data_IF_065147870003
#
_entry.id   IF_065147870003
#
_cell.length_a   1.000
_cell.length_b   1.000
_cell.length_c   1.000
_cell.angle_alpha   90.00
_cell.angle_beta   90.00
_cell.angle_gamma   90.00
#
_symmetry.space_group_name_H-M   'P 1'
#
loop_
_entity.id
_entity.type
_entity.pdbx_description
1 polymer ?
#
# COMPACT_ATOMS: atom_id res chain seq x y z
N UNK A 1 9.45 5.16 -26.40
CA UNK A 1 10.34 5.54 -26.02
C UNK A 1 10.53 4.27 -24.69
N UNK A 2 11.89 4.33 -24.75
CA UNK A 2 12.24 2.91 -23.69
C UNK A 2 11.52 3.60 -22.31
N UNK A 3 10.84 2.07 -21.59
CA UNK A 3 10.63 2.53 -19.95
C UNK A 3 11.60 3.06 -19.27
N UNK A 4 11.07 3.97 -18.19
CA UNK A 4 12.02 4.60 -17.43
C UNK A 4 12.64 3.39 -16.03
N UNK A 5 11.46 2.67 -16.11
CA UNK A 5 11.67 1.37 -14.42
C UNK A 5 11.09 0.30 -15.17
N UNK A 6 11.61 -0.84 -15.38
CA UNK A 6 11.53 -2.18 -15.32
C UNK A 6 9.89 -2.61 -14.29
N UNK A 7 9.34 -3.31 -15.30
CA UNK A 7 7.50 -3.76 -14.31
C UNK A 7 8.37 -4.42 -12.92
N UNK A 8 8.76 -5.16 -12.74
CA UNK A 8 9.53 -5.79 -11.45
C UNK A 8 9.71 -4.68 -10.70
N UNK A 9 10.12 -3.60 -11.10
CA UNK A 9 10.34 -2.32 -10.02
C UNK A 9 9.22 -1.32 -10.14
N UNK A 10 8.07 -1.65 -10.39
CA UNK A 10 6.71 -0.56 -10.29
C UNK A 10 5.86 -1.38 -9.47
N UNK A 11 5.18 -0.61 -8.60
CA UNK A 11 4.40 -0.93 -7.55
C UNK A 11 2.73 -0.24 -7.93
N UNK A 12 1.80 -0.61 -7.97
CA UNK A 12 0.23 -0.01 -8.07
C UNK A 12 -0.17 -0.28 -6.95
N UNK A 13 0.14 1.02 -5.98
CA UNK A 13 -0.92 0.13 -4.47
C UNK A 13 -2.11 1.04 -4.86
N UNK A 14 -3.10 0.66 -3.65
CA UNK A 14 -3.99 1.58 -2.58
C UNK A 14 -3.77 1.90 -1.36
N UNK A 15 -4.02 3.16 -0.88
CA UNK A 15 -3.90 3.48 0.29
C UNK A 15 -5.41 3.37 0.98
N UNK A 16 -5.64 2.33 2.08
CA UNK A 16 -7.07 2.45 2.47
C UNK A 16 -7.24 2.69 3.99
N UNK A 17 -7.90 3.55 4.57
CA UNK A 17 -8.25 3.63 5.89
C UNK A 17 -9.62 3.96 6.49
N UNK A 18 -9.82 3.66 7.11
CA UNK A 18 -11.05 4.12 7.99
C UNK A 18 -11.00 6.10 8.11
N UNK A 19 -12.21 6.72 8.25
CA UNK A 19 -12.06 8.29 8.31
C UNK A 19 -11.11 8.34 9.64
N UNK A 20 -10.60 9.43 9.86
CA UNK A 20 -9.68 9.76 10.50
C UNK A 20 -8.33 8.62 10.88
N UNK A 21 -7.83 7.47 10.45
CA UNK A 21 -7.00 6.63 10.97
C UNK A 21 -5.49 7.54 10.19
N UNK A 22 -5.59 8.63 9.45
CA UNK A 22 -4.19 9.55 9.06
C UNK A 22 -3.89 8.72 7.77
N UNK A 23 -5.08 8.17 6.57
CA UNK A 23 -4.83 7.93 5.36
C UNK A 23 -3.81 9.05 4.67
N UNK A 24 -4.88 10.20 4.34
CA UNK A 24 -4.25 11.59 3.83
C UNK A 24 -2.76 12.34 4.57
N UNK A 25 -2.40 12.33 5.50
CA UNK A 25 -1.47 12.48 6.22
C UNK A 25 -0.39 11.67 5.97
N UNK A 26 -0.35 10.04 5.93
CA UNK A 26 0.16 9.00 5.26
C UNK A 26 0.94 9.34 3.99
N UNK A 27 -0.09 9.25 3.13
CA UNK A 27 -0.06 9.85 1.61
C UNK A 27 0.80 10.83 1.80
N UNK A 28 0.37 12.16 2.42
CA UNK A 28 1.53 13.19 2.02
C UNK A 28 3.08 13.46 2.90
N UNK A 29 2.98 12.68 3.92
CA UNK A 29 4.39 11.79 3.99
C UNK A 29 5.36 10.87 2.88
N UNK A 30 4.33 10.00 2.39
CA UNK A 30 5.40 9.60 1.43
C UNK A 30 5.28 10.01 0.08
N UNK A 31 4.53 11.09 -0.76
CA UNK A 31 4.80 12.24 -1.45
C UNK A 31 6.24 12.96 -1.15
N UNK A 32 6.18 13.99 0.40
CA UNK A 32 7.34 14.32 0.68
C UNK A 32 8.65 13.54 1.06
N UNK A 33 8.70 12.36 1.02
CA UNK A 33 9.89 11.83 0.81
C UNK A 33 10.33 11.41 0.10
N UNK A 34 9.55 11.31 -1.20
CA UNK A 34 10.02 10.74 -2.21
C UNK A 34 9.84 11.68 -3.08
N UNK A 35 10.09 12.66 -3.21
CA UNK A 35 10.27 14.08 -3.30
C UNK A 35 9.55 14.74 -4.19
N UNK A 36 8.38 14.03 -4.69
CA UNK A 36 7.38 15.05 -5.52
C UNK A 36 6.18 16.06 -4.47
N UNK A 37 6.26 16.39 -3.69
CA UNK A 37 6.14 17.78 -2.57
C UNK A 37 7.24 17.99 -2.15
N UNK A 38 7.43 18.77 -2.14
CA UNK A 38 8.38 20.12 -1.60
C UNK A 38 8.36 20.68 -0.05
N UNK A 39 7.20 20.53 -0.28
CA UNK A 39 6.51 20.77 1.97
C UNK A 39 5.68 19.77 2.45
N UNK A 40 5.64 19.51 3.22
CA UNK A 40 4.95 18.70 3.87
C UNK A 40 3.61 19.38 3.64
N UNK A 41 2.27 18.96 3.28
CA UNK A 41 0.58 19.55 3.10
C UNK A 41 0.48 18.79 4.58
N UNK A 42 -0.69 20.07 5.39
CA UNK A 42 -1.20 19.36 6.47
C UNK A 42 -2.59 19.80 5.79
N UNK A 43 -3.69 18.41 6.49
CA UNK A 43 -4.72 18.11 6.12
C UNK A 43 -5.60 19.09 6.67
N UNK A 44 -5.56 19.66 8.05
CA UNK A 44 -6.07 21.32 8.53
C UNK A 44 -5.64 22.09 8.02
N UNK A 45 -4.92 22.88 7.19
CA UNK A 45 -4.61 23.39 6.34
C UNK A 45 -4.88 23.74 5.17
N UNK A 46 -5.78 22.50 4.31
CA UNK A 46 -5.96 22.59 2.93
C UNK A 46 -4.67 22.65 1.98
N UNK A 47 -3.85 22.09 2.56
CA UNK A 47 -2.71 21.84 1.60
C UNK A 47 -2.35 20.74 0.86
N UNK A 48 -3.14 19.53 1.30
CA UNK A 48 -3.02 18.35 0.51
C UNK A 48 -3.01 18.22 -0.89
N UNK A 49 -2.28 17.74 -0.90
CA UNK A 49 -2.19 17.66 -3.06
C UNK A 49 -2.74 16.33 -3.49
N UNK A 50 -3.37 15.54 -2.20
CA UNK A 50 -4.22 14.78 -2.84
C UNK A 50 -5.40 15.11 -2.78
N UNK A 51 -6.01 16.00 -1.83
CA UNK A 51 -7.41 16.46 -1.43
C UNK A 51 -7.67 17.75 -2.60
N UNK A 52 -7.59 17.66 -3.87
CA UNK A 52 -8.06 18.80 -5.15
C UNK A 52 -8.74 19.42 -4.85
N UNK A 53 -10.27 18.90 -4.32
CA UNK A 53 -11.84 19.09 -4.51
C UNK A 53 -11.86 20.21 -3.08
N UNK A 54 -12.47 21.47 -3.36
CA UNK A 54 -12.55 22.77 -2.24
C UNK A 54 -13.39 21.58 -1.06
N UNK A 55 -14.22 20.68 -1.71
CA UNK A 55 -15.27 19.73 -0.75
C UNK A 55 -14.30 18.85 0.28
N UNK A 56 -13.40 18.67 -0.78
CA UNK A 56 -12.37 17.82 0.51
C UNK A 56 -11.67 17.92 0.81
N UNK A 57 -11.16 19.49 0.90
CA UNK A 57 -10.48 20.18 2.02
C UNK A 57 -10.71 20.65 2.95
N UNK A 58 -12.27 21.35 2.50
CA UNK A 58 -13.24 21.86 4.08
C UNK A 58 -13.67 21.04 5.00
N UNK A 59 -13.81 19.53 3.82
CA UNK A 59 -14.17 18.32 5.09
C UNK A 59 -13.30 17.54 5.39
N UNK A 60 -12.20 17.49 5.31
CA UNK A 60 -10.81 16.75 5.92
C UNK A 60 -10.97 15.48 5.23
N UNK A 61 -11.86 15.26 4.05
CA UNK A 61 -12.49 13.73 3.72
C UNK A 61 -11.42 13.63 2.11
N UNK A 62 -11.09 13.01 1.67
CA UNK A 62 -11.00 12.21 0.58
C UNK A 62 -12.62 12.12 0.05
N UNK A 63 -12.93 12.54 -1.28
CA UNK A 63 -14.61 12.15 -1.96
C UNK A 63 -14.35 11.15 -3.07
N UNK A 64 -12.98 11.73 -4.06
CA UNK A 64 -12.60 10.81 -5.07
C UNK A 64 -10.98 10.23 -4.71
N UNK A 65 -11.14 9.06 -5.64
CA UNK A 65 -9.56 8.57 -5.46
C UNK A 65 -8.39 9.78 -6.37
N UNK A 66 -7.32 9.47 -6.10
CA UNK A 66 -5.94 10.42 -6.39
C UNK A 66 -5.48 9.41 -7.33
N UNK A 67 -4.97 9.67 -7.96
CA UNK A 67 -3.95 8.80 -8.47
C UNK A 67 -2.70 9.69 -8.82
N UNK A 68 -1.48 9.17 -7.90
CA UNK A 68 -0.19 10.07 -8.23
C UNK A 68 0.99 8.98 -8.35
N UNK A 69 2.37 9.35 -9.00
CA UNK A 69 3.65 8.63 -8.80
C UNK A 69 4.81 9.12 -8.29
N UNK A 70 5.30 8.44 -7.57
CA UNK A 70 6.45 8.45 -6.89
C UNK A 70 7.67 7.56 -7.17
N UNK A 71 9.33 7.94 -6.48
CA UNK A 71 10.03 7.12 -6.74
C UNK A 71 10.44 6.71 -5.27
N UNK A 72 10.71 5.30 -4.81
CA UNK A 72 11.50 5.00 -3.85
C UNK A 72 12.28 3.81 -4.20
N UNK A 73 14.15 4.23 -3.64
CA UNK A 73 14.70 3.13 -4.05
C UNK A 73 14.87 2.53 -4.97
N UNK A 74 15.06 3.13 -6.48
CA UNK A 74 14.76 2.81 -7.75
C UNK A 74 13.65 2.26 -8.05
N UNK A 75 12.28 2.09 -7.69
CA UNK A 75 11.07 1.70 -7.96
C UNK A 75 9.97 2.55 -7.92
N UNK A 76 9.77 2.90 -8.95
CA UNK A 76 8.15 3.61 -9.39
C UNK A 76 7.02 3.23 -8.36
N UNK A 77 6.95 3.94 -7.88
CA UNK A 77 5.08 3.89 -7.07
C UNK A 77 4.37 4.70 -7.63
N UNK A 78 3.27 3.82 -7.95
CA UNK A 78 2.09 4.37 -8.38
C UNK A 78 1.04 4.22 -7.47
N UNK A 79 0.50 5.57 -6.72
CA UNK A 79 -0.49 5.66 -5.77
C UNK A 79 -1.83 5.94 -5.68
N UNK A 80 -2.80 5.17 -5.33
CA UNK A 80 -4.17 5.51 -5.77
C UNK A 80 -4.51 5.83 -4.46
N UNK A 81 -5.00 6.63 -3.93
CA UNK A 81 -5.67 7.06 -2.81
C UNK A 81 -6.97 7.24 -3.00
N UNK A 82 -7.89 6.23 -2.11
CA UNK A 82 -9.17 5.82 -2.04
C UNK A 82 -9.96 6.48 -1.15
N UNK A 83 -11.10 6.63 -1.42
CA UNK A 83 -12.28 7.17 0.04
C UNK A 83 -11.75 6.18 0.84
N UNK A 84 -12.19 6.57 2.15
CA UNK A 84 -12.50 6.16 3.22
C UNK A 84 -13.31 5.86 3.42
N UNK A 85 -15.12 6.97 3.20
CA UNK A 85 -16.17 6.67 3.76
C UNK A 85 -16.80 5.40 3.02
N UNK A 86 -18.05 4.27 4.14
CA UNK A 86 -18.67 4.07 3.00
C UNK A 86 -20.02 4.14 2.31
N UNK A 87 -20.19 5.73 2.00
CA UNK A 87 -20.90 6.44 1.06
C UNK A 87 -20.18 5.83 -0.45
N UNK A 88 -18.71 6.24 -1.03
CA UNK A 88 -17.78 5.66 -1.89
C UNK A 88 -17.54 4.40 -2.20
N UNK A 89 -18.58 3.74 -1.85
CA UNK A 89 -17.91 2.23 -2.22
C UNK A 89 -17.59 1.73 -3.57
N UNK A 90 -18.66 2.29 -4.78
CA UNK A 90 -18.34 1.78 -5.87
C UNK A 90 -16.93 3.10 -6.37
N UNK A 91 -16.34 3.79 -5.63
CA UNK A 91 -14.98 4.14 -6.39
C UNK A 91 -13.86 3.54 -5.54
N UNK A 92 -14.14 2.86 -4.18
CA UNK A 92 -13.35 2.12 -4.06
C UNK A 92 -13.33 0.81 -4.87
N UNK A 93 -14.19 0.21 -4.64
CA UNK A 93 -14.41 -0.69 -5.62
C UNK A 93 -13.93 -0.94 -7.47
N UNK A 94 -13.84 0.65 -8.00
CA UNK A 94 -13.39 0.82 -9.07
C UNK A 94 -11.76 0.88 -9.03
N UNK A 95 -11.08 1.36 -7.60
CA UNK A 95 -9.85 1.44 -7.47
C UNK A 95 -9.17 0.07 -7.36
N UNK A 96 -9.60 -0.50 -6.52
CA UNK A 96 -9.42 -2.17 -5.77
C UNK A 96 -9.19 -2.51 -7.34
N UNK A 97 -10.20 -2.63 -8.52
CA UNK A 97 -9.72 -3.49 -9.85
C UNK A 97 -8.23 -3.15 -10.05
N UNK A 98 -7.74 -1.93 -10.20
CA UNK A 98 -7.00 -1.44 -10.72
C UNK A 98 -5.52 -1.31 -10.04
N UNK A 99 -5.69 -2.17 -8.44
CA UNK A 99 -4.25 -1.96 -7.77
C UNK A 99 -3.67 -3.74 -7.77
N UNK A 100 -2.55 -3.73 -7.93
CA UNK A 100 -1.54 -4.95 -7.63
C UNK A 100 -1.55 -5.35 -6.13
N UNK A 101 -1.74 -3.91 -4.74
CA UNK A 101 -1.71 -4.40 -3.41
C UNK A 101 -1.89 -3.02 -3.00
N UNK A 102 -2.39 -3.20 -1.47
CA UNK A 102 -2.50 -2.28 -0.74
C UNK A 102 -2.26 -2.04 0.49
N UNK A 103 -1.90 -1.27 1.14
CA UNK A 103 -1.95 -0.38 2.20
C UNK A 103 -2.87 -0.11 3.03
N UNK A 104 -3.58 -0.85 4.23
CA UNK A 104 -4.33 -0.46 5.20
C UNK A 104 -3.95 0.12 6.32
N UNK A 105 -4.17 1.74 6.45
CA UNK A 105 -3.75 2.06 7.75
C UNK A 105 -4.67 2.25 8.65
N UNK A 106 -4.34 1.89 9.65
CA UNK A 106 -5.54 1.45 10.84
C UNK A 106 -4.78 2.71 12.31
N UNK A 107 -5.68 3.37 13.14
CA UNK A 107 -5.54 3.95 13.68
C UNK A 107 -5.04 3.34 15.29
N UNK A 108 -3.83 3.32 16.07
CA UNK A 108 -3.54 2.80 16.96
C UNK A 108 -4.35 2.53 18.21
N UNK A 109 -5.01 3.54 18.54
CA UNK A 109 -6.70 3.89 19.28
C UNK A 109 -7.88 2.94 19.13
N UNK A 110 -7.85 3.10 17.31
CA UNK A 110 -8.96 3.25 17.13
C UNK A 110 -9.23 1.15 16.89
N UNK A 111 -8.08 0.99 16.39
CA UNK A 111 -8.03 -0.37 15.69
C UNK A 111 -8.68 -0.70 14.66
N UNK A 112 -9.39 -1.54 14.71
CA UNK A 112 -10.29 -2.27 13.52
C UNK A 112 -12.18 -1.58 13.82
N UNK A 113 -12.59 -0.35 12.97
CA UNK A 113 -13.52 -0.04 13.02
C UNK A 113 -14.24 -1.12 11.83
N UNK A 114 -15.94 -0.46 12.41
CA UNK A 114 -16.61 -0.93 11.18
C UNK A 114 -16.50 -0.69 9.30
N UNK A 115 -16.16 0.37 9.10
CA UNK A 115 -15.59 0.73 7.94
C UNK A 115 -14.35 -0.01 7.30
N UNK A 116 -13.05 -0.21 8.12
CA UNK A 116 -11.75 -0.80 8.05
C UNK A 116 -12.32 -2.64 7.42
N UNK A 117 -13.42 -3.02 7.96
CA UNK A 117 -14.44 -4.23 7.87
C UNK A 117 -14.27 -4.85 6.28
N UNK A 118 -15.52 -3.65 6.41
CA UNK A 118 -16.45 -3.11 4.96
C UNK A 118 -14.75 -2.97 4.14
N UNK A 119 -14.22 -1.94 3.44
CA UNK A 119 -13.08 -2.03 3.05
C UNK A 119 -12.25 -3.45 3.40
N UNK A 120 -12.15 -4.27 3.66
CA UNK A 120 -11.29 -4.84 3.96
C UNK A 120 -11.97 -6.29 3.27
N UNK A 121 -13.16 -6.54 3.39
CA UNK A 121 -14.06 -7.61 2.41
C UNK A 121 -14.43 -7.20 1.00
N UNK A 122 -14.35 -6.03 0.23
CA UNK A 122 -14.33 -5.65 -0.96
C UNK A 122 -12.49 -5.94 -1.31
N UNK A 123 -11.30 -5.76 -0.42
CA UNK A 123 -10.36 -5.98 -0.90
C UNK A 123 -10.00 -7.61 -1.30
N UNK A 124 -10.58 -8.18 -0.24
CA UNK A 124 -11.15 -9.82 -0.20
C UNK A 124 -12.07 -10.30 -1.66
N UNK A 125 -12.72 -9.80 -1.85
CA UNK A 125 -13.45 -10.12 -2.89
C UNK A 125 -12.64 -10.20 -4.52
N UNK A 126 -11.42 -8.85 -4.40
CA UNK A 126 -10.83 -8.55 -5.54
C UNK A 126 -9.33 -8.96 -5.43
N UNK A 127 -9.08 -10.20 -4.20
CA UNK A 127 -7.70 -10.83 -4.04
C UNK A 127 -6.76 -9.87 -3.86
N UNK A 128 -7.07 -8.74 -3.53
CA UNK A 128 -5.81 -7.81 -3.70
C UNK A 128 -5.18 -8.27 -2.02
N UNK A 129 -3.70 -8.28 -2.73
CA UNK A 129 -2.54 -7.86 -1.46
C UNK A 129 -2.38 -7.12 -0.66
N UNK A 130 -2.39 -7.08 0.38
CA UNK A 130 -2.42 -5.87 1.58
C UNK A 130 -1.21 -6.66 2.81
N UNK A 131 -0.96 -5.21 3.32
CA UNK A 131 0.02 -4.90 4.58
C UNK A 131 -0.63 -3.71 5.04
N UNK A 132 -0.64 -3.82 6.32
CA UNK A 132 -0.76 -3.04 7.39
C UNK A 132 -0.20 -1.82 7.85
N UNK A 133 -0.84 -1.06 8.29
CA UNK A 133 0.24 0.22 9.02
C UNK A 133 -0.52 0.96 10.06
N UNK A 134 -0.14 0.27 11.06
CA UNK A 134 -0.88 0.94 12.44
C UNK A 134 0.09 2.44 12.82
N UNK A 135 -1.18 2.88 12.94
CA UNK A 135 -0.78 4.74 12.39
C UNK A 135 -0.52 5.25 13.82
N UNK A 136 -0.87 6.75 14.08
CA UNK A 136 -0.97 7.42 15.70
C UNK A 136 -0.39 6.77 16.46
N UNK A 137 0.82 6.29 16.56
CA UNK A 137 1.36 5.18 17.76
C UNK A 137 1.77 6.98 18.76
N UNK A 138 1.57 7.62 18.79
CA UNK A 138 2.03 9.21 19.74
C UNK A 138 0.58 9.92 20.49
N UNK A 139 -0.65 9.23 20.00
CA UNK A 139 -1.72 9.67 20.77
C UNK A 139 -2.13 8.93 21.72
N UNK A 140 -2.73 9.48 22.99
CA UNK A 140 -3.31 9.24 24.06
C UNK A 140 -4.41 7.69 23.73
N UNK A 141 -3.93 6.68 24.41
CA UNK A 141 -4.54 5.36 23.95
C UNK A 141 -4.36 4.58 23.12
N UNK A 142 -2.94 5.05 22.10
CA UNK A 142 -2.72 3.92 21.34
C UNK A 142 -1.57 2.68 21.89
N UNK A 143 -2.14 1.52 21.06
CA UNK A 143 -2.05 0.49 21.99
C UNK A 143 -1.91 -0.34 20.28
N UNK A 144 -0.95 -0.62 20.13
CA UNK A 144 -0.40 -1.16 18.49
C UNK A 144 -0.81 -2.97 19.24
N UNK A 145 -0.34 -3.70 20.29
CA UNK A 145 -0.99 -5.37 20.85
C UNK A 145 -2.22 -5.57 20.54
N UNK A 146 -2.72 -4.38 21.05
CA UNK A 146 -4.38 -4.67 20.75
C UNK A 146 -4.94 -4.47 19.52
N UNK A 147 -4.55 -3.47 18.54
CA UNK A 147 -4.86 -3.29 17.24
C UNK A 147 -4.57 -4.34 16.07
N UNK A 148 -3.47 -4.64 16.49
CA UNK A 148 -2.77 -6.43 16.17
C UNK A 148 -3.85 -7.72 16.26
N UNK A 149 -3.88 -7.58 17.27
CA UNK A 149 -5.42 -8.62 18.13
C UNK A 149 -6.15 -8.24 17.42
N UNK A 150 -6.49 -7.04 17.22
CA UNK A 150 -7.93 -7.03 16.80
C UNK A 150 -7.98 -7.13 15.55
N UNK A 151 -6.93 -6.87 14.83
CA UNK A 151 -6.95 -7.56 13.46
C UNK A 151 -7.04 -9.13 13.14
N UNK A 152 -6.46 -9.65 13.60
CA UNK A 152 -6.22 -11.45 13.82
C UNK A 152 -7.39 -11.94 13.95
N UNK A 153 -8.09 -10.96 15.18
CA UNK A 153 -9.48 -11.78 15.62
C UNK A 153 -10.74 -11.36 14.56
N UNK A 154 -10.86 -10.06 13.48
CA UNK A 154 -11.73 -9.65 12.93
C UNK A 154 -11.57 -10.20 11.60
N UNK A 155 -10.26 -9.79 11.21
CA UNK A 155 -10.60 -10.00 9.75
C UNK A 155 -9.58 -11.58 9.31
N UNK A 156 -9.68 -12.43 10.29
CA UNK A 156 -9.24 -13.64 10.50
C UNK A 156 -8.05 -14.46 9.42
N UNK A 157 -7.26 -13.05 9.31
CA UNK A 157 -6.39 -13.47 8.54
C UNK A 157 -4.99 -13.26 9.74
N UNK A 158 -3.60 -13.86 8.74
CA UNK A 158 -2.27 -14.27 9.40
C UNK A 158 -1.30 -12.86 9.34
N UNK A 159 -1.83 -11.98 10.33
CA UNK A 159 -1.19 -11.08 10.44
C UNK A 159 -0.13 -10.80 11.36
N UNK A 160 1.03 -10.68 10.74
CA UNK A 160 2.21 -10.98 11.24
C UNK A 160 2.78 -9.62 11.41
N UNK A 161 3.63 -8.95 12.74
CA UNK A 161 4.16 -7.56 12.92
C UNK A 161 5.72 -7.92 12.52
N UNK A 162 6.36 -7.31 11.13
CA UNK A 162 7.53 -6.89 10.87
C UNK A 162 8.52 -5.81 11.43
N UNK A 163 7.64 -5.12 12.14
CA UNK A 163 8.34 -3.69 12.91
C UNK A 163 7.54 -4.42 14.42
N UNK A 164 7.99 -3.41 15.72
CA UNK A 164 7.25 -3.11 16.81
C UNK A 164 7.77 -1.67 17.16
N UNK A 165 6.70 -1.34 17.75
CA UNK A 165 6.94 0.16 18.48
C UNK A 165 8.14 -0.10 19.54
N UNK A 166 8.95 1.01 19.70
CA UNK A 166 9.40 1.40 20.79
C UNK A 166 8.60 2.41 21.72
N UNK A 167 7.78 2.24 22.90
CA UNK A 167 7.16 3.22 23.69
C UNK A 167 6.12 3.34 23.21
N UNK A 168 4.96 3.94 23.48
CA UNK A 168 3.59 4.52 22.98
C UNK A 168 3.05 6.00 23.47
N UNK A 169 2.64 6.39 22.76
CA UNK A 169 1.86 7.72 23.41
C UNK A 169 3.17 8.65 22.83
N UNK A 170 3.71 9.93 24.12
CA UNK A 170 4.20 11.02 24.42
C UNK A 170 5.39 10.24 24.26
N UNK A 171 5.75 8.70 24.99
CA UNK A 171 6.81 7.96 24.66
C UNK A 171 7.44 7.42 23.36
N UNK A 172 6.74 7.25 22.16
CA UNK A 172 6.91 6.45 21.20
C UNK A 172 8.17 6.84 20.17
N UNK A 173 9.18 7.20 20.01
CA UNK A 173 10.37 7.53 19.75
C UNK A 173 11.27 6.48 18.95
N UNK A 174 10.29 5.23 18.46
CA UNK A 174 11.28 4.66 17.07
C UNK A 174 10.44 3.70 17.01
N UNK A 175 11.00 2.51 16.04
CA UNK A 175 10.48 1.15 15.87
C UNK A 175 11.56 0.17 15.95
N UNK A 176 11.33 -1.06 16.25
CA UNK A 176 12.41 -2.60 16.13
C UNK A 176 11.73 -2.76 14.61
N UNK A 177 12.65 -3.19 13.82
CA UNK A 177 12.96 -4.12 12.24
C UNK A 177 12.91 -5.23 12.97
N UNK A 178 11.65 -6.23 12.91
CA UNK A 178 12.30 -7.60 13.47
C UNK A 178 12.93 -8.74 12.24
N UNK A 179 12.65 -8.14 10.89
CA UNK A 179 13.59 -8.74 9.66
C UNK A 179 14.65 -8.57 9.90
N UNK A 180 15.46 -7.21 10.54
CA UNK A 180 16.63 -6.83 9.80
C UNK A 180 17.04 -6.95 10.97
N UNK A 181 16.56 -6.89 12.52
CA UNK A 181 16.80 -7.28 13.70
C UNK A 181 17.63 -6.07 14.56
N UNK A 182 17.42 -4.67 14.32
CA UNK A 182 17.58 -3.69 14.83
C UNK A 182 16.50 -2.60 15.21
N UNK A 183 16.99 -1.38 15.90
CA UNK A 183 15.62 -0.22 16.01
C UNK A 183 16.12 0.50 15.56
N UNK A 184 15.42 1.36 15.00
CA UNK A 184 15.36 2.32 14.33
C UNK A 184 14.83 3.65 15.13
N UNK A 185 15.64 4.59 15.85
CA UNK A 185 15.70 5.81 16.35
C UNK A 185 15.50 6.75 15.97
N UNK A 186 14.17 7.96 16.02
CA UNK A 186 13.94 9.07 15.16
C UNK A 186 14.81 10.09 16.58
N UNK A 187 15.25 11.01 16.04
CA UNK A 187 16.17 12.32 16.45
C UNK A 187 15.75 13.47 16.14
N UNK A 188 14.81 14.21 17.05
CA UNK A 188 13.65 15.21 17.08
C UNK A 188 12.87 15.39 15.88
N UNK A 189 11.88 14.34 15.62
CA UNK A 189 11.20 13.83 14.44
C UNK A 189 10.33 15.31 13.58
N UNK A 190 10.16 15.95 14.90
CA UNK A 190 9.15 17.22 14.77
C UNK A 190 10.03 18.20 14.18
N UNK A 191 11.37 18.50 14.22
CA UNK A 191 12.30 19.38 14.17
C UNK A 191 13.19 19.17 12.80
N UNK A 192 13.26 17.55 12.39
CA UNK A 192 13.76 17.35 11.66
C UNK A 192 13.15 16.55 10.49
N UNK A 193 11.72 16.61 10.60
CA UNK A 193 10.59 16.16 9.77
C UNK A 193 10.74 14.44 9.48
N UNK A 194 11.53 13.60 10.56
CA UNK A 194 11.99 12.24 10.58
C UNK A 194 12.49 11.52 9.70
N UNK A 195 13.89 12.86 8.64
CA UNK A 195 14.91 12.39 8.08
C UNK A 195 16.05 12.06 8.98
N UNK A 196 16.20 12.22 10.13
CA UNK A 196 17.68 12.27 11.05
C UNK A 196 17.24 10.89 11.94
N UNK A 197 17.54 9.64 11.90
CA UNK A 197 17.51 8.49 12.61
C UNK A 197 18.70 8.22 12.50
N UNK A 198 18.76 7.07 13.87
CA UNK A 198 19.61 6.11 13.99
C UNK A 198 19.75 4.47 13.82
N UNK A 199 20.09 3.83 13.33
CA UNK A 199 19.79 2.53 13.69
C UNK A 199 20.91 2.09 14.74
N UNK A 200 19.68 1.38 15.75
CA UNK A 200 20.53 0.87 17.10
C UNK A 200 20.06 -0.52 17.18
N UNK A 201 21.25 -0.98 18.60
CA UNK A 201 20.64 -2.38 18.95
C UNK A 201 19.25 -2.05 19.53
N UNK A 202 18.54 -3.27 19.49
CA UNK A 202 17.53 -3.37 20.11
C UNK A 202 17.42 -2.98 21.83
N UNK A 203 16.60 -2.04 22.39
CA UNK A 203 16.46 -2.12 23.91
C UNK A 203 16.68 -2.95 24.67
N UNK A 204 17.49 -2.67 26.13
CA UNK A 204 17.19 -3.70 26.57
C UNK A 204 15.99 -4.93 27.04
N UNK A 205 15.04 -3.55 27.42
CA UNK A 205 13.88 -4.07 27.90
C UNK A 205 12.65 -4.63 26.62
N UNK A 206 13.42 -4.32 25.75
CA UNK A 206 12.55 -5.19 24.84
C UNK A 206 12.95 -6.08 23.46
N UNK A 207 14.53 -6.50 24.11
CA UNK A 207 15.02 -7.32 23.85
C UNK A 207 14.23 -9.04 23.76
N UNK A 208 13.82 -8.99 24.84
CA UNK A 208 12.95 -10.32 25.20
C UNK A 208 11.60 -10.68 24.15
N UNK A 209 11.05 -9.52 24.34
CA UNK A 209 9.68 -9.14 23.06
C UNK A 209 9.82 -9.06 21.74
N UNK A 210 10.99 -8.39 21.60
CA UNK A 210 11.53 -8.90 20.01
C UNK A 210 11.77 -9.65 19.40
N UNK A 211 12.84 -10.87 20.62
CA UNK A 211 13.06 -12.01 19.99
C UNK A 211 11.66 -13.32 19.88
N UNK A 212 11.44 -12.86 21.08
CA UNK A 212 9.81 -13.51 20.83
C UNK A 212 8.63 -13.51 19.60
N UNK A 213 8.64 -11.90 19.04
CA UNK A 213 7.88 -11.87 17.55
C UNK A 213 8.66 -12.04 16.47
N UNK A 214 10.21 -12.12 16.73
CA UNK A 214 11.00 -12.71 15.46
C UNK A 214 10.87 -13.91 15.48
N UNK A 215 11.30 -14.81 16.31
CA UNK A 215 10.89 -16.20 16.56
C UNK A 215 9.53 -16.79 15.83
N UNK A 216 8.21 -15.93 16.16
CA UNK A 216 7.18 -15.91 15.64
C UNK A 216 6.89 -16.05 14.26
N UNK A 217 7.44 -14.89 13.94
CA UNK A 217 7.87 -14.23 12.66
C UNK A 217 8.90 -15.56 11.52
N UNK A 218 9.59 -15.73 12.18
CA UNK A 218 10.45 -16.64 11.41
C UNK A 218 10.20 -17.83 11.11
N UNK A 219 9.59 -18.71 12.26
CA UNK A 219 8.87 -20.03 12.41
C UNK A 219 7.52 -20.17 11.24
N UNK A 220 7.09 -18.92 11.07
CA UNK A 220 5.66 -18.55 10.04
C UNK A 220 6.61 -18.63 8.40
N UNK A 221 7.90 -17.91 8.19
CA UNK A 221 8.32 -17.74 7.25
C UNK A 221 8.79 -19.24 6.63
N UNK A 222 9.11 -19.75 7.64
CA UNK A 222 9.85 -20.81 7.35
C UNK A 222 8.65 -22.32 7.40
N UNK A 223 7.44 -22.13 7.79
CA UNK A 223 6.24 -23.05 7.82
C UNK A 223 6.55 -22.34 5.84
N UNK A 224 5.88 -21.65 5.21
CA UNK A 224 5.69 -21.48 3.86
C UNK A 224 6.97 -21.72 2.95
N UNK A 225 7.93 -22.66 3.56
CA UNK A 225 8.71 -22.98 2.39
C UNK A 225 9.54 -24.35 2.53
N UNK A 226 9.54 -24.98 2.06
CA UNK A 226 9.94 -26.23 2.57
C UNK A 226 11.26 -26.68 2.69
N UNK A 227 12.31 -25.69 1.58
CA UNK A 227 13.94 -25.94 1.86
C UNK A 227 14.03 -25.13 3.36
N UNK A 228 13.45 -23.84 3.97
CA UNK A 228 13.60 -23.14 5.02
C UNK A 228 13.42 -23.94 6.07
N UNK A 229 11.81 -24.50 5.97
CA UNK A 229 11.59 -25.26 7.17
C UNK A 229 13.29 -26.60 7.21
N UNK A 230 13.16 -27.35 6.39
CA UNK A 230 14.35 -28.10 6.85
C UNK A 230 15.26 -27.24 7.49
N UNK A 231 16.27 -26.44 6.88
CA UNK A 231 16.92 -25.40 7.50
C UNK A 231 16.95 -24.98 8.82
N UNK A 232 15.30 -24.63 9.00
CA UNK A 232 15.19 -24.08 10.32
C UNK A 232 15.19 -25.22 11.50
N UNK A 233 15.28 -26.09 11.17
CA UNK A 233 15.13 -27.61 12.24
C UNK A 233 16.48 -28.02 12.36
N UNK A 234 17.45 -28.07 11.20
CA UNK A 234 18.61 -28.16 11.16
C UNK A 234 19.07 -27.78 11.84
N UNK A 235 19.59 -25.95 11.78
CA UNK A 235 20.92 -25.40 11.77
C UNK A 235 20.53 -23.86 12.91
N UNK A 236 18.67 -24.01 13.13
CA UNK A 236 18.13 -23.19 13.67
C UNK A 236 17.98 -21.84 13.29
N UNK A 237 17.40 -20.79 14.07
CA UNK A 237 16.23 -19.50 13.30
C UNK A 237 17.88 -18.87 12.72
N UNK A 238 19.03 -18.57 12.96
CA UNK A 238 19.98 -18.07 12.87
C UNK A 238 20.73 -18.10 11.80
N UNK A 239 20.43 -19.46 10.87
CA UNK A 239 20.60 -19.73 9.59
C UNK A 239 19.95 -19.13 8.17
N UNK A 240 18.72 -18.47 8.74
CA UNK A 240 17.71 -18.59 8.04
C UNK A 240 18.26 -16.81 7.71
N UNK A 241 18.39 -16.13 6.48
CA UNK A 241 18.95 -14.75 6.24
C UNK A 241 18.45 -13.99 5.84
N UNK A 242 18.17 -12.72 6.37
CA UNK A 242 17.35 -11.55 5.90
C UNK A 242 16.36 -11.81 4.75
N UNK A 243 17.62 -12.38 3.71
CA UNK A 243 17.44 -12.04 2.26
C UNK A 243 16.03 -12.98 1.69
N UNK A 244 16.18 -14.33 2.51
CA UNK A 244 15.37 -15.23 2.66
C UNK A 244 14.15 -15.12 3.35
N UNK A 245 14.22 -14.40 4.50
CA UNK A 245 13.09 -14.15 5.44
C UNK A 245 12.51 -13.15 4.03
N UNK A 246 12.61 -11.96 3.58
CA UNK A 246 12.05 -11.18 2.66
C UNK A 246 11.45 -11.81 1.93
N UNK A 247 12.30 -12.41 1.02
CA UNK A 247 11.64 -13.53 -0.36
C UNK A 247 10.22 -14.04 -0.01
N UNK A 248 10.28 -14.60 1.46
CA UNK A 248 8.98 -16.03 1.90
C UNK A 248 8.22 -14.44 2.01
N UNK A 249 8.54 -13.67 3.00
CA UNK A 249 7.36 -13.02 3.11
C UNK A 249 6.95 -11.94 2.07
N UNK A 250 7.55 -11.86 0.95
CA UNK A 250 6.85 -11.59 -0.27
C UNK A 250 5.84 -11.94 -1.27
N UNK A 251 6.43 -13.30 -1.57
CA UNK A 251 5.94 -14.88 -1.38
C UNK A 251 4.26 -14.93 -0.87
N UNK A 252 4.56 -15.07 0.38
CA UNK A 252 3.30 -15.09 1.38
C UNK A 252 2.52 -14.06 1.20
N UNK A 253 2.97 -12.84 1.12
CA UNK A 253 2.16 -11.64 0.71
C UNK A 253 1.02 -11.37 -0.51
N UNK A 254 1.45 -11.86 -2.05
CA UNK A 254 1.27 -11.83 -2.94
C UNK A 254 -0.08 -12.94 -3.07
N UNK A 255 0.34 -13.89 -2.17
CA UNK A 255 -0.20 -15.57 -2.17
C UNK A 255 -1.76 -14.93 -1.47
N UNK A 256 -1.69 -13.48 -0.54
CA UNK A 256 -2.34 -12.98 0.55
C UNK A 256 -2.52 -14.66 1.72
N UNK A 257 -1.32 -15.46 1.83
CA UNK A 257 -1.39 -15.96 3.13
C UNK A 257 -0.74 -15.58 3.91
N UNK A 258 -0.38 -14.57 4.42
CA UNK A 258 0.36 -13.41 5.37
C UNK A 258 -0.25 -11.64 5.31
N UNK A 259 -0.26 -11.21 6.03
CA UNK A 259 -0.44 -9.79 6.10
C UNK A 259 0.62 -8.90 7.52
N UNK A 260 1.46 -8.50 6.39
CA UNK A 260 2.86 -7.91 7.35
C UNK A 260 1.63 -6.24 8.30
N UNK A 261 2.54 -6.27 8.91
CA UNK A 261 2.10 -5.18 9.95
C UNK A 261 3.36 -4.42 10.59
N UNK A 262 3.25 -3.23 9.88
CA UNK A 262 4.15 -2.28 10.46
C UNK A 262 3.12 -0.89 10.86
N UNK A 263 4.43 -0.36 11.54
CA UNK A 263 3.70 0.98 12.82
C UNK A 263 4.53 1.97 12.56
N UNK A 264 3.81 3.36 12.96
CA UNK A 264 4.43 4.22 13.26
C UNK A 264 3.59 5.82 13.20
N UNK A 265 3.79 6.91 13.22
CA UNK A 265 3.14 8.13 13.36
C UNK A 265 3.28 9.26 11.71
N UNK A 266 2.64 8.69 11.34
CA UNK A 266 2.13 9.88 10.21
C UNK A 266 2.76 11.11 10.09
N UNK A 267 1.81 11.76 11.04
CA UNK A 267 1.77 13.31 12.12
C UNK A 267 3.25 13.96 12.35
N UNK A 268 3.69 12.76 12.93
CA UNK A 268 5.41 13.05 13.31
C UNK A 268 6.32 12.89 12.79
N UNK A 269 6.07 12.13 11.89
CA UNK A 269 6.91 11.74 10.95
C UNK A 269 7.86 10.86 10.88
N UNK A 270 7.71 10.03 11.87
CA UNK A 270 8.24 8.43 12.04
C UNK A 270 7.62 7.48 11.68
N UNK A 271 8.43 6.63 10.95
CA UNK A 271 7.74 4.91 10.43
C UNK A 271 7.33 4.92 8.64
N UNK A 272 7.28 6.10 8.21
CA UNK A 272 6.82 6.21 7.06
C UNK A 272 7.43 5.98 5.64
N UNK A 273 9.42 5.93 6.33
CA UNK A 273 10.15 5.70 5.48
C UNK A 273 10.68 4.16 5.18
N UNK A 274 10.63 3.06 6.60
CA UNK A 274 10.00 2.00 7.12
C UNK A 274 9.13 1.08 6.00
N UNK A 275 8.22 2.10 5.88
CA UNK A 275 6.90 1.70 5.36
C UNK A 275 7.32 1.95 3.48
N UNK A 276 7.77 2.57 3.34
CA UNK A 276 8.34 2.78 2.02
C UNK A 276 9.09 1.51 1.49
N UNK A 277 10.06 0.91 2.50
CA UNK A 277 11.05 0.06 2.24
C UNK A 277 9.71 -1.09 2.68
N UNK A 278 9.29 -1.75 3.31
CA UNK A 278 8.06 -3.02 3.32
C UNK A 278 7.61 -2.80 1.80
N UNK A 279 6.53 -1.35 1.29
CA UNK A 279 5.95 -1.47 0.32
C UNK A 279 7.02 -1.92 -0.80
N UNK A 280 7.99 -1.53 -1.20
CA UNK A 280 9.20 -1.87 -2.44
C UNK A 280 10.02 -3.84 -1.80
N UNK A 281 9.98 -4.30 -0.78
CA UNK A 281 10.42 -5.11 -0.20
C UNK A 281 9.06 -6.46 -0.47
N UNK A 282 7.80 -6.04 0.04
CA UNK A 282 6.85 -6.91 -0.02
C UNK A 282 5.37 -6.73 -0.91
N UNK A 283 5.15 -5.67 -1.43
CA UNK A 283 4.32 -5.31 -2.54
C UNK A 283 4.08 -6.10 -3.52
N UNK A 284 3.31 -6.46 -4.02
CA UNK A 284 3.30 -7.04 -5.66
C UNK A 284 3.91 -5.86 -6.88
N UNK A 285 4.29 -6.79 -7.66
CA UNK A 285 4.75 -6.16 -9.20
C UNK A 285 3.99 -6.31 -9.76
N UNK A 286 3.18 -5.18 -11.42
CA UNK A 286 2.54 -6.21 -12.05
C UNK A 286 2.86 -7.27 -12.84
N UNK A 287 3.92 -8.00 -12.90
CA UNK A 287 4.51 -9.15 -12.99
C UNK A 287 4.32 -10.22 -12.32
N UNK A 288 4.11 -9.81 -10.65
CA UNK A 288 3.63 -11.02 -10.07
C UNK A 288 2.08 -11.56 -10.16
N UNK A 289 1.12 -10.34 -10.84
CA UNK A 289 -0.23 -10.63 -10.65
C UNK A 289 -0.49 -11.43 -11.81
N UNK A 290 -1.22 -12.52 -11.83
CA UNK A 290 -2.30 -13.16 -13.03
C UNK A 290 -2.23 -12.44 -13.79
N UNK A 291 -2.55 -13.38 -15.24
CA UNK A 291 -3.08 -12.79 -16.33
C UNK A 291 -4.44 -12.32 -16.17
N UNK A 292 -4.62 -11.21 -16.39
CA UNK A 292 -6.36 -10.33 -16.89
C UNK A 292 -6.77 -10.93 -17.47
N UNK A 293 -7.91 -11.55 -17.27
CA UNK A 293 -9.25 -12.17 -18.39
C UNK A 293 -9.73 -10.82 -19.08
N UNK A 294 -10.15 -11.00 -20.04
CA UNK A 294 -11.23 -10.02 -21.05
C UNK A 294 -11.50 -10.90 -22.07
N UNK A 295 -12.83 -10.12 -22.54
CA UNK A 295 -13.11 -10.75 -23.99
C UNK A 295 -12.69 -9.93 -25.07
N UNK A 296 -12.55 -10.96 -26.23
CA UNK A 296 -11.94 -10.08 -27.66
C UNK A 296 -13.91 -9.29 -27.79
N UNK A 297 -13.29 -8.48 -28.59
CA UNK A 297 -14.83 -7.57 -28.96
C UNK A 297 -15.51 -7.89 -30.64
N UNK A 298 -14.34 -8.61 -31.00
CA UNK A 298 -14.69 -9.22 -32.49
C UNK A 298 -14.93 -10.81 -32.55
N UNK A 299 -14.41 -11.29 -31.73
CA UNK A 299 -14.65 -12.94 -31.67
C UNK A 299 -15.69 -13.35 -30.43
N UNK A 300 -15.97 -12.60 -29.54
CA UNK A 300 -16.82 -12.69 -28.31
C UNK A 300 -15.83 -13.78 -27.12
N UNK A 301 -14.80 -14.62 -27.86
CA UNK A 301 -13.74 -14.95 -27.02
C UNK A 301 -13.35 -14.65 -26.10
N UNK A 302 -12.92 -15.68 -24.72
CA UNK A 302 -12.01 -15.31 -23.77
C UNK A 302 -10.77 -15.07 -24.22
N UNK A 303 -10.11 -13.51 -23.77
CA UNK A 303 -8.68 -13.62 -23.70
C UNK A 303 -7.68 -13.51 -22.49
N UNK A 304 -6.77 -13.57 -22.41
CA UNK A 304 -5.64 -13.45 -21.59
C UNK A 304 -4.67 -12.63 -21.86
N UNK A 305 -4.07 -11.65 -21.17
CA UNK A 305 -3.22 -10.52 -21.43
C UNK A 305 -2.10 -10.43 -20.04
N UNK A 306 -0.81 -10.89 -20.10
CA UNK A 306 -0.15 -10.79 -19.05
C UNK A 306 1.02 -9.62 -19.55
N UNK A 307 1.34 -9.07 -17.93
CA UNK A 307 2.00 -7.94 -17.97
C UNK A 307 3.43 -7.93 -18.97
N UNK A 308 3.23 -7.38 -20.40
CA UNK A 308 4.19 -7.54 -20.84
C UNK A 308 4.28 -6.06 -21.74
N UNK A 309 5.29 -5.37 -22.11
CA UNK A 309 5.16 -4.71 -23.24
C UNK A 309 5.28 -5.60 -24.52
N UNK A 310 5.20 -6.64 -25.08
CA UNK A 310 5.06 -7.30 -26.51
C UNK A 310 4.03 -7.68 -26.73
N UNK A 311 2.69 -7.82 -25.77
CA UNK A 311 1.72 -8.03 -25.75
C UNK A 311 0.38 -7.13 -26.22
N UNK A 312 -0.55 -7.53 -27.55
CA UNK A 312 -1.47 -6.36 -27.69
C UNK A 312 -1.89 -5.61 -26.76
N UNK A 313 -2.08 -3.96 -27.17
CA UNK A 313 -2.86 -2.91 -25.59
C UNK A 313 -3.71 -3.50 -25.42
N UNK A 314 -3.95 -3.65 -23.81
CA UNK A 314 -5.12 -3.64 -23.57
C UNK A 314 -5.10 -3.05 -21.86
N UNK A 315 -5.90 -1.87 -21.59
CA UNK A 315 -6.29 -1.11 -20.44
C UNK A 315 -7.55 -1.11 -19.91
N UNK A 316 -7.75 -0.48 -18.43
CA UNK A 316 -8.71 -0.31 -17.83
C UNK A 316 -8.99 1.09 -17.76
N UNK A 317 -9.92 1.56 -18.59
CA UNK A 317 -10.51 3.20 -17.76
C UNK A 317 -11.26 2.96 -16.14
N UNK A 318 -10.56 3.50 -15.10
CA UNK A 318 -11.35 3.18 -13.67
C UNK A 318 -11.98 4.62 -13.30
N UNK A 319 -11.10 6.26 -14.06
CA UNK A 319 -12.09 7.53 -13.31
C UNK A 319 -11.57 8.05 -14.28
N UNK A 320 -12.69 9.75 -14.38
CA UNK A 320 -12.97 10.53 -15.47
C UNK A 320 -12.78 11.54 -14.30
N UNK A 321 -11.89 13.16 -14.50
CA UNK A 321 -11.67 14.04 -13.88
C UNK A 321 -12.05 14.86 -14.88
N UNK A 322 -12.58 16.40 -14.53
CA UNK A 322 -12.74 17.35 -15.29
C UNK A 322 -10.98 18.78 -14.75
N UNK A 323 -10.53 18.56 -15.11
CA UNK A 323 -9.75 19.63 -15.33
C UNK A 323 -9.74 21.14 -15.71
N UNK A 324 -9.66 22.21 -15.11
CA UNK A 324 -9.74 23.71 -15.61
C UNK A 324 -9.14 24.26 -17.15
N UNK A 325 -7.93 23.07 -17.22
CA UNK A 325 -7.56 23.86 -18.11
C UNK A 325 -7.47 22.86 -19.32
N UNK A 326 -7.06 21.27 -19.08
CA UNK A 326 -7.04 20.42 -19.85
C UNK A 326 -8.23 19.82 -20.13
N UNK A 327 -9.33 20.40 -19.95
CA UNK A 327 -11.13 19.53 -19.70
C UNK A 327 -11.14 17.85 -19.21
N UNK A 328 -11.46 17.34 -19.98
CA UNK A 328 -11.68 15.88 -19.68
C UNK A 328 -10.19 14.84 -19.58
N UNK A 329 -10.15 14.17 -17.93
CA UNK A 329 -9.23 13.50 -17.98
C UNK A 329 -9.13 11.97 -17.90
N UNK A 330 -8.76 11.64 -19.06
CA UNK A 330 -9.13 9.67 -18.08
C UNK A 330 -8.36 8.78 -17.74
N UNK A 331 -8.40 8.37 -16.37
CA UNK A 331 -7.20 7.98 -15.81
C UNK A 331 -7.21 6.00 -15.95
N UNK A 332 -6.47 5.52 -16.83
CA UNK A 332 -6.41 4.33 -17.05
C UNK A 332 -5.16 3.78 -16.90
N UNK A 333 -5.29 2.37 -16.07
CA UNK A 333 -4.27 1.45 -15.85
C UNK A 333 -4.00 0.66 -17.32
N UNK A 334 -2.78 0.62 -17.80
CA UNK A 334 -2.70 -0.31 -18.47
C UNK A 334 -2.02 -1.51 -18.10
N UNK A 335 -2.61 -2.77 -19.03
CA UNK A 335 -2.13 -3.97 -18.24
C UNK A 335 -0.78 -5.16 -19.03
N UNK A 336 -1.48 -4.80 -20.79
CA UNK A 336 -0.40 -5.09 -21.28
C UNK A 336 0.05 -4.19 -22.57
N UNK A 337 1.29 -4.18 -23.04
CA UNK A 337 1.37 -3.70 -24.61
C UNK A 337 1.74 -2.32 -24.00
N UNK A 338 1.92 -1.23 -25.16
CA UNK A 338 1.90 0.27 -24.92
C UNK A 338 0.85 0.84 -26.15
N UNK A 339 0.89 1.95 -25.52
CA UNK A 339 -0.02 3.30 -26.26
C UNK A 339 0.79 4.47 -26.50
N UNK A 340 0.64 4.85 -27.34
CA UNK A 340 1.12 6.12 -27.94
C UNK A 340 0.35 7.22 -28.13
N UNK A 341 1.07 9.09 -27.73
CA UNK A 341 -0.32 9.62 -27.89
C UNK A 341 -0.57 10.07 -29.32
N UNK A 342 -1.47 10.07 -29.41
CA UNK A 342 -2.50 10.27 -30.70
C UNK A 342 -3.07 9.22 -31.43
N UNK A 343 -2.82 7.65 -30.78
CA UNK A 343 -3.02 6.51 -31.08
C UNK A 343 -4.45 5.85 -31.01
N UNK A 344 -5.80 6.02 -31.76
CA UNK A 344 -6.91 5.45 -31.50
C UNK A 344 -6.94 3.91 -31.11
N UNK A 345 -7.97 4.25 -30.41
CA UNK A 345 -7.82 2.80 -29.23
C UNK A 345 -9.69 2.91 -29.31
N UNK A 346 -9.86 1.39 -29.55
CA UNK A 346 -11.61 1.00 -28.82
C UNK A 346 -11.53 0.61 -27.34
N UNK A 347 -13.10 1.88 -27.18
CA UNK A 347 -13.08 1.62 -26.20
C UNK A 347 -14.23 0.75 -25.93
N UNK A 348 -14.30 -0.47 -25.14
CA UNK A 348 -15.17 -1.49 -24.87
C UNK A 348 -15.88 -0.68 -23.62
N UNK A 349 -17.59 -0.86 -24.18
CA UNK A 349 -18.43 -0.88 -23.31
C UNK A 349 -19.74 -1.95 -22.95
N UNK A 350 -19.30 -2.83 -22.54
CA UNK A 350 -19.80 -4.55 -22.02
C UNK A 350 -20.73 -4.19 -21.39
N UNK A 351 -21.01 -3.62 -20.49
CA UNK A 351 -21.92 -3.18 -19.65
C UNK A 351 -22.95 -2.11 -19.30
N UNK A 352 -22.54 -1.43 -20.66
CA UNK A 352 -24.14 -0.11 -20.50
C UNK A 352 -25.29 -0.63 -21.45
N UNK A 353 -26.38 -0.63 -21.05
CA UNK A 353 -27.67 -1.01 -21.78
C UNK A 353 -28.15 0.11 -22.61
N UNK A 354 -27.16 1.49 -22.10
CA UNK A 354 -28.09 2.28 -23.07
C UNK A 354 -26.94 2.76 -24.49
N UNK A 355 -27.06 3.02 -25.71
CA UNK A 355 -26.67 3.25 -26.74
C UNK A 355 -25.87 5.03 -26.57
N UNK A 356 -25.26 4.47 -26.01
CA UNK A 356 -24.06 5.85 -25.91
C UNK A 356 -23.20 6.46 -27.70
N UNK A 357 -22.97 7.51 -27.55
CA UNK A 357 -22.70 7.66 -28.99
C UNK A 357 -21.16 7.17 -28.99
N UNK A 358 -20.48 7.33 -29.94
CA UNK A 358 -18.99 7.11 -30.29
C UNK A 358 -18.44 8.37 -29.97
N UNK A 359 -17.60 8.62 -28.50
CA UNK A 359 -16.72 9.61 -28.15
C UNK A 359 -15.69 9.65 -29.20
N UNK A 360 -15.42 10.28 -29.91
CA UNK A 360 -14.05 10.73 -30.50
C UNK A 360 -13.00 11.20 -29.35
N UNK A 361 -12.02 10.77 -29.29
CA UNK A 361 -11.16 11.06 -28.58
C UNK A 361 -10.39 11.99 -29.49
N UNK A 362 -10.38 13.43 -29.17
CA UNK A 362 -9.11 14.24 -29.99
C UNK A 362 -7.72 14.22 -29.38
#
# INVERSE_FOLDING_TARGET
MSRQVSLEKTRNIGIMAHIDAGKTTTTERILYYTGVNHKIGETHEGAATMDWMEQEQERGITITSAATTCFWKKHRINIIDTPGHVDFTVEVQRSLRVLDGSVTVLCAKGGVEPQSETVWRQADEYKVPRMIFVNKMDIMGADFYRALNMVKDRFKCNALPIQLPIGSEDTFEGIIDLVENHAVIYIDPDKEKGMKFEIREIPDDMKELAAKYRTELVEHVAEMDEDLMEKYFEEGEDAITVDEIKKVIRKSTIANSMVPVCCGTAYRNMGVQPLLDAIVDYMPAPTDVDSIKGVNPDTEEEEFRHSSDDEPFSALAFKIATDPFVGKICFFRVYSGQIAAGTPCLLSLIHISEPTRPLYIS
#
